data_IF_118267437546
#
_entry.id   IF_118267437546
#
_cell.length_a   1.000
_cell.length_b   1.000
_cell.length_c   1.000
_cell.angle_alpha   90.00
_cell.angle_beta   90.00
_cell.angle_gamma   90.00
#
_symmetry.space_group_name_H-M   'P 1'
#
loop_
_entity.id
_entity.type
_entity.pdbx_description
1 polymer ?
#
# COMPACT_ATOMS: atom_id res chain seq x y z
N UNK A 1 0.96 14.32 -33.64
CA UNK A 1 0.10 13.70 -34.48
C UNK A 1 1.04 12.18 -34.23
N UNK A 2 0.41 11.42 -32.73
CA UNK A 2 1.13 9.95 -32.80
C UNK A 2 0.53 9.16 -33.62
N UNK A 3 0.77 8.66 -35.16
CA UNK A 3 0.13 7.72 -35.59
C UNK A 3 0.06 6.53 -34.64
N UNK A 4 -0.72 5.83 -34.47
CA UNK A 4 -0.68 4.40 -33.98
C UNK A 4 -0.16 3.50 -34.73
N UNK A 5 0.91 2.87 -34.74
CA UNK A 5 1.22 1.79 -36.08
C UNK A 5 0.21 0.62 -35.64
N UNK A 6 -0.21 0.84 -36.52
CA UNK A 6 -1.38 -0.30 -37.17
C UNK A 6 -1.00 -1.90 -36.60
N UNK A 7 0.46 -2.25 -36.65
CA UNK A 7 0.89 -3.62 -36.73
C UNK A 7 1.36 -4.29 -34.91
N UNK A 8 0.98 -3.13 -34.26
CA UNK A 8 0.99 -4.01 -32.89
C UNK A 8 -0.15 -3.50 -31.70
N UNK A 9 -1.32 -2.99 -32.18
CA UNK A 9 -3.09 -2.97 -32.23
C UNK A 9 -3.09 -3.65 -31.50
N UNK A 10 -3.03 -5.04 -31.83
CA UNK A 10 -4.33 -6.60 -31.46
C UNK A 10 -3.17 -6.68 -30.06
N UNK A 11 -1.78 -6.45 -30.12
CA UNK A 11 -1.01 -7.40 -29.23
C UNK A 11 -1.17 -6.13 -28.29
N UNK A 12 -0.88 -4.89 -28.29
CA UNK A 12 -0.98 -4.10 -27.07
C UNK A 12 -2.52 -4.28 -26.61
N UNK A 13 -3.58 -4.15 -27.44
CA UNK A 13 -4.70 -4.24 -26.25
C UNK A 13 -5.06 -5.36 -25.86
N UNK A 14 -4.86 -6.92 -26.13
CA UNK A 14 -4.66 -8.14 -25.83
C UNK A 14 -3.84 -7.83 -24.15
N UNK A 15 -2.73 -7.14 -24.13
CA UNK A 15 -1.89 -6.81 -22.81
C UNK A 15 -2.36 -6.04 -22.24
N UNK A 16 -3.11 -5.12 -22.53
CA UNK A 16 -3.76 -3.86 -21.65
C UNK A 16 -4.93 -5.16 -20.82
N UNK A 17 -5.83 -6.14 -21.78
CA UNK A 17 -6.73 -6.51 -21.30
C UNK A 17 -6.22 -7.54 -20.07
N UNK A 18 -5.54 -8.04 -20.31
CA UNK A 18 -4.57 -9.12 -19.65
C UNK A 18 -4.64 -8.33 -18.31
N UNK A 19 -3.90 -7.01 -18.06
CA UNK A 19 -3.71 -6.70 -16.92
C UNK A 19 -5.15 -6.21 -16.24
N UNK A 20 -5.93 -6.18 -16.98
CA UNK A 20 -7.41 -6.11 -16.08
C UNK A 20 -7.87 -7.54 -15.67
N UNK A 21 -7.27 -8.69 -16.22
CA UNK A 21 -7.91 -9.60 -15.79
C UNK A 21 -6.29 -10.20 -14.34
N UNK A 22 -6.89 -11.27 -13.98
CA UNK A 22 -5.41 -11.99 -13.47
C UNK A 22 -4.30 -12.23 -14.19
N UNK A 23 -3.97 -11.99 -15.13
CA UNK A 23 -3.43 -12.15 -16.22
C UNK A 23 -3.43 -13.80 -16.77
N UNK A 24 -1.99 -14.25 -17.42
CA UNK A 24 -1.81 -16.01 -17.66
C UNK A 24 -2.68 -16.41 -16.90
N UNK A 25 -3.16 -17.52 -16.69
CA UNK A 25 -3.91 -18.24 -15.58
C UNK A 25 -2.71 -19.33 -15.26
N UNK A 26 -1.42 -19.41 -16.38
CA UNK A 26 -0.67 -20.41 -15.72
C UNK A 26 1.03 -19.77 -15.29
N UNK A 27 0.43 -18.26 -14.79
CA UNK A 27 1.97 -17.56 -14.19
C UNK A 27 1.22 -17.19 -12.71
N UNK A 28 0.15 -16.75 -12.51
CA UNK A 28 -0.65 -16.22 -11.09
C UNK A 28 -1.40 -17.27 -10.17
N UNK A 29 -1.02 -18.29 -10.72
CA UNK A 29 -2.11 -19.31 -9.75
C UNK A 29 -1.46 -19.23 -8.22
N UNK A 30 -0.30 -19.16 -7.96
CA UNK A 30 0.60 -19.20 -6.95
C UNK A 30 0.66 -17.91 -6.22
N UNK A 31 0.50 -17.78 -4.66
CA UNK A 31 0.99 -16.47 -3.98
C UNK A 31 2.50 -16.10 -4.36
N UNK A 32 3.25 -14.87 -4.98
CA UNK A 32 4.36 -14.94 -5.33
C UNK A 32 5.06 -14.73 -4.30
N UNK A 33 5.11 -14.98 -3.09
CA UNK A 33 5.57 -14.83 -2.05
C UNK A 33 5.42 -16.42 -1.23
N UNK A 34 4.80 -17.35 -0.58
CA UNK A 34 4.54 -18.24 0.41
C UNK A 34 3.64 -19.36 -0.73
N UNK A 35 3.90 -19.49 -1.83
CA UNK A 35 3.62 -20.04 -2.92
C UNK A 35 2.09 -21.22 -2.60
N UNK A 36 1.53 -20.18 -2.16
CA UNK A 36 0.17 -21.22 -1.48
C UNK A 36 -0.69 -20.99 -2.85
N UNK A 37 -1.91 -21.98 -3.31
CA UNK A 37 -2.81 -21.69 -3.59
C UNK A 37 -3.77 -20.54 -4.10
N UNK A 38 -4.13 -19.87 -5.46
CA UNK A 38 -5.15 -19.42 -5.07
C UNK A 38 -4.86 -17.75 -4.37
N UNK A 39 -3.85 -16.93 -4.96
CA UNK A 39 -3.80 -15.97 -4.51
C UNK A 39 -4.94 -14.74 -5.25
N UNK A 40 -5.65 -13.71 -4.52
CA UNK A 40 -6.99 -13.43 -4.93
C UNK A 40 -6.33 -12.01 -4.61
N UNK A 41 -5.33 -11.03 -3.88
CA UNK A 41 -5.05 -9.51 -3.43
C UNK A 41 -3.79 -8.99 -5.05
N UNK A 42 -3.35 -8.25 -5.21
CA UNK A 42 -2.84 -7.52 -6.00
C UNK A 42 -2.49 -6.09 -5.47
N UNK A 43 -0.80 -5.20 -5.71
CA UNK A 43 -0.91 -4.02 -5.44
C UNK A 43 -1.84 -3.20 -6.59
N UNK A 44 -2.63 -2.05 -6.55
CA UNK A 44 -3.22 -1.65 -7.71
C UNK A 44 -2.11 -0.76 -8.66
N UNK A 45 -2.38 -1.43 -9.85
CA UNK A 45 -1.53 -0.78 -11.14
C UNK A 45 -0.88 0.78 -11.10
N UNK A 46 -1.59 1.41 -10.54
CA UNK A 46 -1.25 3.03 -10.46
C UNK A 46 -0.29 3.31 -9.18
N UNK A 47 0.22 2.60 -8.12
CA UNK A 47 0.67 2.58 -7.41
C UNK A 47 1.88 1.87 -6.99
N UNK A 48 2.09 0.49 -8.08
CA UNK A 48 2.94 -0.34 -7.69
C UNK A 48 3.33 -1.00 -9.54
N UNK A 49 4.51 -1.48 -9.55
CA UNK A 49 5.04 -1.84 -10.80
C UNK A 49 4.70 -3.58 -11.03
N UNK A 50 3.98 -3.95 -11.69
CA UNK A 50 4.08 -5.53 -11.84
C UNK A 50 2.16 -6.06 -11.73
N UNK A 51 1.95 -6.96 -12.01
CA UNK A 51 0.87 -7.73 -12.26
C UNK A 51 0.65 -9.43 -10.61
N UNK A 52 1.59 -9.28 -9.87
CA UNK A 52 1.96 -10.23 -9.36
C UNK A 52 0.83 -10.28 -7.97
N UNK A 53 0.53 -11.80 -7.98
CA UNK A 53 -0.65 -12.34 -6.81
C UNK A 53 -0.35 -12.68 -5.72
N UNK A 54 -0.87 -11.74 -4.75
CA UNK A 54 -0.69 -12.32 -3.26
C UNK A 54 -1.58 -13.16 -2.48
N UNK A 55 -1.38 -14.14 -1.44
CA UNK A 55 -2.34 -14.41 -0.49
C UNK A 55 -2.98 -13.12 0.43
N UNK A 56 -3.68 -13.05 0.79
CA UNK A 56 -3.98 -12.21 2.16
C UNK A 56 -2.80 -11.77 3.32
N UNK A 57 -2.34 -12.99 3.98
CA UNK A 57 -1.35 -12.44 4.69
C UNK A 57 -0.15 -12.31 4.51
N UNK A 58 0.18 -12.69 2.94
CA UNK A 58 1.44 -12.34 2.51
C UNK A 58 1.17 -10.93 1.69
N UNK A 59 0.22 -10.26 1.09
CA UNK A 59 0.23 -9.13 0.92
C UNK A 59 0.11 -7.52 2.04
N UNK A 60 -0.92 -7.93 3.09
CA UNK A 60 -0.79 -7.31 4.35
C UNK A 60 0.61 -7.60 4.83
N UNK A 61 1.40 -8.30 4.88
CA UNK A 61 2.73 -8.57 4.82
C UNK A 61 4.03 -7.40 4.58
N UNK A 62 3.69 -7.14 2.93
CA UNK A 62 4.19 -6.63 1.77
C UNK A 62 3.96 -5.07 2.15
N UNK A 63 2.39 -4.68 2.40
CA UNK A 63 1.76 -3.47 3.01
C UNK A 63 2.47 -2.86 4.14
N UNK A 64 2.93 -3.17 5.38
CA UNK A 64 3.79 -2.93 6.56
C UNK A 64 4.59 -2.33 6.11
N UNK A 65 5.36 -2.49 5.17
CA UNK A 65 6.89 -1.38 4.48
C UNK A 65 6.24 -0.33 3.26
N UNK A 66 5.20 -0.72 2.65
CA UNK A 66 4.56 -0.03 1.82
C UNK A 66 2.90 1.00 2.11
N UNK A 67 2.80 1.20 2.98
CA UNK A 67 1.71 2.47 3.45
C UNK A 67 0.79 2.70 2.44
N UNK A 68 1.77 3.58 1.17
CA UNK A 68 0.94 4.37 0.73
C UNK A 68 0.61 3.66 -0.68
N UNK A 69 0.91 2.59 -0.82
CA UNK A 69 0.35 1.47 -2.02
C UNK A 69 -0.97 1.19 -1.76
N UNK A 70 -1.37 1.18 -2.69
CA UNK A 70 -3.29 0.52 -2.47
C UNK A 70 -3.55 -0.63 -3.21
N UNK A 71 -4.23 -1.59 -2.84
CA UNK A 71 -4.81 -3.01 -3.02
C UNK A 71 -6.15 -3.28 -3.77
N UNK A 72 -5.98 -3.84 -4.48
CA UNK A 72 -7.30 -4.98 -4.99
C UNK A 72 -7.25 -5.76 -5.16
N UNK A 73 -8.65 -6.63 -5.20
CA UNK A 73 -9.15 -7.97 -4.68
C UNK A 73 -9.67 -8.36 -6.04
N UNK A 74 -9.83 -9.68 -6.26
CA UNK A 74 -10.14 -10.29 -7.51
C UNK A 74 -11.57 -10.68 -7.20
N UNK A 75 -12.77 -10.27 -7.63
CA UNK A 75 -13.66 -10.49 -7.59
C UNK A 75 -14.68 -12.00 -8.03
N UNK A 76 -13.60 -12.51 -9.10
CA UNK A 76 -14.13 -13.56 -10.06
C UNK A 76 -14.31 -13.11 -11.56
N UNK A 77 -14.73 -11.76 -11.43
CA UNK A 77 -14.51 -10.90 -12.79
C UNK A 77 -14.02 -9.55 -12.97
N UNK A 78 -13.45 -8.96 -12.21
CA UNK A 78 -12.68 -7.57 -11.84
C UNK A 78 -12.06 -7.56 -10.88
N UNK A 79 -10.88 -6.62 -10.81
CA UNK A 79 -9.94 -6.29 -9.72
C UNK A 79 -11.11 -5.04 -8.99
N UNK A 80 -11.20 -5.36 -7.80
CA UNK A 80 -12.05 -4.62 -6.81
C UNK A 80 -11.02 -3.42 -5.99
N UNK A 81 -10.79 -1.98 -5.48
CA UNK A 81 -10.44 -1.45 -4.83
C UNK A 81 -10.40 -1.82 -3.69
N UNK A 82 -9.50 -2.32 -2.87
CA UNK A 82 -10.05 -2.55 -1.34
C UNK A 82 -8.47 -1.13 -0.55
N UNK A 83 -9.88 -1.07 0.53
CA UNK A 83 -8.32 -0.59 1.85
C UNK A 83 -7.44 -1.74 2.36
N UNK A 84 -6.63 -1.35 3.25
CA UNK A 84 -5.81 -2.37 3.46
C UNK A 84 -6.89 -1.72 5.05
N UNK A 85 -7.45 -0.99 5.20
CA UNK A 85 -7.89 -1.18 6.62
C UNK A 85 -9.50 -1.91 6.65
N UNK A 86 -10.12 -1.95 5.57
CA UNK A 86 -11.34 -3.18 5.24
C UNK A 86 -10.83 -3.97 5.58
N UNK A 87 -10.12 -4.63 4.74
CA UNK A 87 -9.49 -6.15 5.43
C UNK A 87 -9.21 -6.19 6.76
N UNK A 88 -10.33 -6.81 6.94
CA UNK A 88 -9.92 -7.46 8.64
C UNK A 88 -8.75 -7.73 9.06
N UNK A 89 -7.57 -7.47 8.24
CA UNK A 89 -6.35 -7.37 8.63
C UNK A 89 -5.84 -6.25 9.48
N UNK A 90 -4.81 -6.14 9.94
CA UNK A 90 -4.32 -5.40 11.04
C UNK A 90 -2.77 -5.20 10.50
N UNK A 91 -2.84 -4.41 9.14
CA UNK A 91 -1.72 -3.64 8.11
C UNK A 91 -1.36 -2.41 9.27
N UNK A 92 -0.79 -2.72 10.50
CA UNK A 92 -0.59 -1.30 11.44
C UNK A 92 0.69 -1.08 10.99
N UNK A 93 1.11 0.31 10.83
CA UNK A 93 1.54 0.74 10.65
C UNK A 93 2.72 1.26 12.11
N UNK A 94 3.22 0.59 12.61
CA UNK A 94 4.13 0.51 13.87
C UNK A 94 5.48 1.87 13.76
N UNK A 95 5.53 2.84 13.68
CA UNK A 95 6.26 3.55 14.07
C UNK A 95 7.44 3.22 16.07
N UNK A 96 8.32 3.94 15.18
CA UNK A 96 9.41 3.59 16.09
C UNK A 96 10.55 2.52 16.64
N UNK A 97 10.05 1.59 15.49
CA UNK A 97 10.55 0.30 15.22
C UNK A 97 10.50 0.16 14.03
N UNK A 98 11.76 -0.93 13.35
CA UNK A 98 11.31 -1.50 12.07
C UNK A 98 10.03 -1.91 11.29
N UNK A 99 9.52 -1.76 10.31
CA UNK A 99 8.51 -2.64 9.71
C UNK A 99 8.05 -4.02 9.78
N UNK A 100 6.83 -4.34 10.36
CA UNK A 100 6.13 -5.60 10.53
C UNK A 100 7.12 -5.78 12.35
N UNK A 101 8.11 -4.88 12.90
CA UNK A 101 8.36 -5.70 14.35
C UNK A 101 6.91 -5.10 15.19
N UNK A 102 6.64 -5.73 16.37
CA UNK A 102 5.64 -5.51 16.96
C UNK A 102 6.67 -4.72 18.16
N UNK A 103 5.53 -4.11 18.85
CA UNK A 103 5.87 -3.37 20.22
C UNK A 103 4.81 -3.23 21.14
N UNK A 104 5.06 -3.96 22.25
CA UNK A 104 4.43 -4.05 23.46
C UNK A 104 4.01 -2.86 24.25
N UNK A 105 4.46 -1.64 23.87
CA UNK A 105 4.39 -0.57 24.58
C UNK A 105 3.71 0.31 23.63
N UNK A 106 3.03 -0.01 21.97
CA UNK A 106 2.27 0.89 21.17
C UNK A 106 1.17 1.59 21.67
N UNK A 107 1.00 2.39 21.22
CA UNK A 107 -0.24 3.41 21.25
C UNK A 107 -0.87 3.34 19.85
N UNK A 108 -2.12 2.76 19.42
CA UNK A 108 -2.86 3.37 18.34
C UNK A 108 -3.29 4.57 17.85
N UNK A 109 -2.97 5.09 16.94
CA UNK A 109 -2.96 6.50 16.71
C UNK A 109 -4.86 6.91 16.55
N UNK A 110 -5.60 8.25 16.23
CA UNK A 110 -6.76 8.41 15.94
C UNK A 110 -7.23 7.24 14.30
N UNK A 111 -8.38 6.45 14.51
CA UNK A 111 -8.64 5.70 13.60
C UNK A 111 -9.01 6.20 12.23
N UNK A 112 -9.01 6.98 12.44
CA UNK A 112 -9.05 7.96 11.03
C UNK A 112 -7.98 8.70 10.52
N UNK A 113 -6.75 8.46 10.73
CA UNK A 113 -5.51 8.48 10.40
C UNK A 113 -5.13 8.79 8.74
N UNK A 114 -4.67 10.11 8.43
CA UNK A 114 -4.77 9.91 6.83
C UNK A 114 -2.94 10.25 6.74
N UNK A 115 -2.41 9.42 5.43
CA UNK A 115 -1.44 10.26 4.40
C UNK A 115 -1.73 10.22 3.21
N UNK A 116 -0.91 11.83 2.84
CA UNK A 116 -0.87 12.45 2.02
C UNK A 116 0.26 12.20 1.15
N UNK A 117 -0.25 11.61 0.10
CA UNK A 117 1.35 10.86 -1.24
C UNK A 117 0.97 11.19 -2.53
N UNK A 118 1.57 11.63 -2.87
CA UNK A 118 1.78 11.63 -4.36
C UNK A 118 1.07 10.57 -5.52
N UNK A 119 1.01 9.06 -4.65
CA UNK A 119 0.02 8.12 -5.45
C UNK A 119 -1.60 8.79 -4.81
N UNK A 120 -1.77 9.46 -3.49
CA UNK A 120 -2.97 9.56 -3.07
C UNK A 120 -3.35 9.67 -2.00
N UNK A 121 -4.49 10.01 -1.45
CA UNK A 121 -5.07 10.12 0.16
C UNK A 121 -5.42 8.78 0.76
N UNK A 122 -5.12 8.23 1.51
CA UNK A 122 -5.34 7.22 2.47
C UNK A 122 -5.63 7.14 4.32
N UNK A 123 -6.77 6.73 4.30
CA UNK A 123 -7.16 6.35 5.65
C UNK A 123 -6.03 5.14 6.28
N UNK A 124 -5.35 5.04 7.53
CA UNK A 124 -4.88 4.05 7.67
C UNK A 124 -4.45 3.46 9.05
N UNK A 125 -4.06 2.61 9.37
CA UNK A 125 -3.97 2.46 11.00
C UNK A 125 -2.44 2.40 11.46
N UNK A 126 -2.35 3.31 12.26
CA UNK A 126 -0.94 3.53 12.87
C UNK A 126 -0.90 3.48 14.17
N UNK A 127 0.19 3.11 14.57
CA UNK A 127 0.62 3.05 16.19
C UNK A 127 2.02 3.91 16.41
N UNK A 128 1.95 4.07 17.33
CA UNK A 128 3.18 5.07 17.75
C UNK A 128 3.92 4.24 19.15
N UNK A 129 5.05 4.18 19.13
CA UNK A 129 5.88 3.65 20.25
C UNK A 129 5.64 4.29 21.59
N UNK A 130 5.65 3.26 22.67
CA UNK A 130 5.97 4.17 23.96
C UNK A 130 7.14 3.63 24.86
N UNK A 131 8.13 2.90 23.93
CA UNK A 131 9.33 3.10 24.47
C UNK A 131 10.56 3.63 24.88
N UNK A 132 10.49 4.95 24.07
CA UNK A 132 11.04 6.12 24.86
C UNK A 132 10.16 7.36 24.97
N UNK A 133 10.09 7.42 26.08
CA UNK A 133 8.95 8.95 26.76
C UNK A 133 8.95 10.03 26.06
N UNK A 134 10.52 10.02 26.02
CA UNK A 134 11.52 11.42 25.09
C UNK A 134 10.76 12.16 23.69
N UNK A 135 10.65 10.34 22.61
CA UNK A 135 9.97 10.62 21.87
C UNK A 135 9.00 10.93 21.21
N UNK A 136 8.85 12.21 20.76
CA UNK A 136 7.15 12.64 20.64
C UNK A 136 6.65 12.25 19.26
N UNK A 137 5.62 12.23 19.19
CA UNK A 137 4.49 11.57 17.83
C UNK A 137 5.12 12.28 16.72
N UNK A 138 5.11 13.52 17.19
CA UNK A 138 5.52 13.86 15.51
C UNK A 138 6.68 13.89 15.15
N UNK A 139 7.62 13.53 15.74
CA UNK A 139 9.30 13.47 16.04
C UNK A 139 9.33 11.77 15.64
N UNK A 140 8.58 10.70 15.78
CA UNK A 140 7.77 9.54 15.49
C UNK A 140 7.34 9.06 13.48
N UNK A 141 6.77 10.24 13.71
CA UNK A 141 6.36 10.77 12.25
C UNK A 141 7.38 10.99 10.98
N UNK A 142 8.26 11.74 11.83
CA UNK A 142 9.55 12.44 10.90
C UNK A 142 10.48 11.60 10.59
N UNK A 143 10.40 10.85 11.57
CA UNK A 143 12.15 9.58 11.55
C UNK A 143 11.25 8.46 10.91
N UNK A 144 10.04 8.53 10.50
CA UNK A 144 9.90 7.32 9.65
C UNK A 144 8.92 8.11 8.05
N UNK A 145 9.76 9.10 8.08
CA UNK A 145 9.66 9.99 6.77
C UNK A 145 8.09 10.57 6.38
N UNK A 146 7.77 10.75 7.66
CA UNK A 146 6.04 11.29 7.47
C UNK A 146 6.10 12.59 8.27
N UNK A 147 5.81 13.52 7.51
CA UNK A 147 5.45 14.96 8.04
C UNK A 147 4.11 15.21 8.37
N UNK A 148 3.96 15.43 9.52
CA UNK A 148 2.30 15.96 9.94
C UNK A 148 2.37 17.40 9.95
N UNK A 149 0.47 17.46 9.63
CA UNK A 149 0.53 18.57 9.46
C UNK A 149 0.25 19.56 10.83
N UNK A 150 -0.24 18.76 11.81
CA UNK A 150 -0.15 19.94 13.16
C UNK A 150 1.00 18.92 14.09
N UNK A 151 1.66 19.83 14.42
CA UNK A 151 2.70 19.51 15.65
C UNK A 151 2.09 18.32 17.43
N UNK A 152 0.39 18.88 17.19
CA UNK A 152 -0.25 18.28 18.12
C UNK A 152 -1.03 17.52 17.93
N UNK A 153 -0.78 16.27 18.45
CA UNK A 153 -1.87 14.71 18.27
C UNK A 153 -2.07 14.99 16.72
N UNK A 154 -1.25 14.79 16.11
CA UNK A 154 -1.24 14.26 14.67
C UNK A 154 -2.19 13.61 14.13
N UNK A 155 -3.41 14.37 13.41
CA UNK A 155 -4.26 12.90 12.43
C UNK A 155 -3.85 12.89 11.14
N UNK A 156 -3.17 13.73 10.70
CA UNK A 156 -2.87 14.01 9.26
C UNK A 156 -0.99 13.90 9.06
N UNK A 157 -0.64 13.69 8.22
CA UNK A 157 0.59 13.45 7.44
C UNK A 157 0.88 13.50 6.03
N UNK A 158 1.81 14.15 5.71
CA UNK A 158 2.64 14.49 4.57
C UNK A 158 3.43 13.00 4.02
N UNK A 159 3.72 12.52 3.09
CA UNK A 159 5.04 11.59 2.52
C UNK A 159 5.80 12.55 2.35
N UNK A 160 7.34 12.91 2.11
CA UNK A 160 8.62 13.55 1.81
C UNK A 160 8.03 13.76 0.41
N UNK A 161 7.98 12.77 -0.50
CA UNK A 161 7.71 12.91 -1.64
C UNK A 161 6.35 14.02 -2.28
N UNK A 162 5.00 13.91 -1.31
CA UNK A 162 4.16 14.84 -1.69
C UNK A 162 4.93 16.55 -1.16
N UNK A 163 5.88 16.52 -0.32
CA UNK A 163 5.75 17.87 0.00
C UNK A 163 7.43 18.22 -0.58
N UNK A 164 8.50 17.94 -1.12
CA UNK A 164 9.68 18.14 -1.65
C UNK A 164 9.43 17.49 -2.90
N UNK A 165 8.17 17.76 -3.70
CA UNK A 165 8.11 17.83 -5.19
C UNK A 165 9.07 18.78 -5.85
N UNK A 166 10.49 18.40 -6.35
CA UNK A 166 11.37 19.29 -7.40
C UNK A 166 10.48 19.19 -8.80
N UNK A 167 9.88 20.99 -8.93
CA UNK A 167 9.29 21.87 -10.05
C UNK A 167 10.29 21.32 -11.28
#
# INVERSE_FOLDING_TARGET
MKVFVKYHRDETLDEMLRLEGRGSTDVYQQCAACKCADPLFRCARQTCVGAAMYCEPCIVNLHRALPTHSVEMWTGEFFAPLSLNDLELDARIQLGHPPGSFCPRSRPAHKDFVIIDVLGIRVVKLSFCGCDSRVEHRQQLMRACLWPATSVDPQTCATVNAITHPG
#
